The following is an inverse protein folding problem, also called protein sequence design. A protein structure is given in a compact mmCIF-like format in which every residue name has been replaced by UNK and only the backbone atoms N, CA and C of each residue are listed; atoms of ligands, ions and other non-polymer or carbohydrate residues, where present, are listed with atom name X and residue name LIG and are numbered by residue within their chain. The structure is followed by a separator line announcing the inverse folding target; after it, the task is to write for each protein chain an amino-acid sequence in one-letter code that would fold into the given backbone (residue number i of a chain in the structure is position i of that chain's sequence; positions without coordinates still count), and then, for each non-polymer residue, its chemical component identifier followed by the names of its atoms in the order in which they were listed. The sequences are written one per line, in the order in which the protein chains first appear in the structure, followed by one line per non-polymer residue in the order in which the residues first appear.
data_IF_712083871006
#
_entry.id   IF_712083871006
#
_cell.length_a   1.000
_cell.length_b   1.000
_cell.length_c   1.000
_cell.angle_alpha   90.00
_cell.angle_beta   90.00
_cell.angle_gamma   90.00
#
_symmetry.space_group_name_H-M   'P 1'
#
loop_
_entity.id
_entity.type
_entity.pdbx_description
1 polymer ?
#
# COMPACT_ATOMS: atom_id res chain seq x y z
N UNK A 1 17.84 57.80 -8.81
CA UNK A 1 17.60 57.46 -7.59
C UNK A 1 16.67 55.82 -7.01
N UNK A 2 16.33 55.63 -8.64
CA UNK A 2 15.50 54.43 -8.69
C UNK A 2 15.97 53.39 -8.75
N UNK A 3 17.12 52.85 -8.77
CA UNK A 3 17.61 51.38 -9.02
C UNK A 3 17.67 50.70 -7.51
N UNK A 4 17.12 51.28 -6.16
CA UNK A 4 17.42 50.58 -5.36
C UNK A 4 15.81 50.59 -4.86
N UNK A 5 14.62 51.13 -4.97
CA UNK A 5 13.36 50.50 -4.64
C UNK A 5 13.39 49.52 -5.74
N UNK A 6 13.73 49.10 -6.78
CA UNK A 6 13.12 48.34 -7.78
C UNK A 6 13.77 46.75 -7.40
N UNK A 7 15.01 47.02 -6.74
CA UNK A 7 15.71 45.90 -5.90
C UNK A 7 15.04 45.62 -4.76
N UNK A 8 14.43 46.08 -3.85
CA UNK A 8 13.72 45.86 -2.47
C UNK A 8 12.39 44.97 -2.95
N UNK A 9 11.65 45.86 -4.02
CA UNK A 9 10.51 45.35 -4.78
C UNK A 9 10.62 44.11 -5.22
N UNK A 10 11.59 43.58 -6.22
CA UNK A 10 12.21 42.32 -6.45
C UNK A 10 12.36 41.44 -4.91
N UNK A 11 12.91 41.61 -4.46
CA UNK A 11 13.45 40.56 -3.21
C UNK A 11 12.09 40.45 -2.31
N UNK A 12 11.35 41.79 -2.21
CA UNK A 12 9.77 41.57 -1.22
C UNK A 12 8.95 40.50 -2.13
N UNK A 13 8.45 40.80 -3.69
CA UNK A 13 7.99 40.14 -4.19
C UNK A 13 8.62 38.27 -3.96
N UNK A 14 9.79 38.36 -4.47
CA UNK A 14 10.70 36.70 -4.46
C UNK A 14 9.93 36.51 -3.21
N UNK A 15 10.01 36.74 -1.62
CA UNK A 15 9.56 36.25 -0.50
C UNK A 15 8.55 36.20 -0.55
N UNK A 16 7.42 36.70 -0.79
CA UNK A 16 6.01 36.66 -1.14
C UNK A 16 5.26 35.59 -1.88
N UNK A 17 6.42 35.39 -2.78
CA UNK A 17 5.86 34.08 -4.01
C UNK A 17 6.71 32.68 -3.19
N UNK A 18 7.79 32.76 -2.40
CA UNK A 18 8.25 31.35 -2.08
C UNK A 18 7.47 31.40 -0.72
N UNK A 19 6.67 32.19 0.45
CA UNK A 19 6.02 31.92 1.41
C UNK A 19 4.68 31.00 0.82
N UNK A 20 3.70 31.39 -0.31
CA UNK A 20 3.03 31.25 -0.40
C UNK A 20 3.40 29.87 -1.21
N UNK A 21 4.49 29.60 -2.18
CA UNK A 21 4.33 28.53 -2.46
C UNK A 21 4.66 27.15 -1.22
N UNK A 22 5.74 27.70 -0.41
CA UNK A 22 6.28 26.72 0.74
C UNK A 22 4.70 26.62 1.75
N UNK A 23 3.87 27.85 2.08
CA UNK A 23 2.61 27.16 2.23
C UNK A 23 1.37 26.76 1.44
N UNK A 24 1.51 26.55 0.22
CA UNK A 24 0.79 25.57 -0.68
C UNK A 24 1.75 24.24 -0.48
N UNK A 25 2.79 23.63 -1.06
CA UNK A 25 3.10 22.78 -0.15
C UNK A 25 3.04 21.87 0.73
N UNK A 26 3.25 22.65 1.88
CA UNK A 26 3.40 22.26 3.26
C UNK A 26 1.47 21.60 3.35
N UNK A 27 0.82 22.47 2.89
CA UNK A 27 -0.53 22.22 2.62
C UNK A 27 -0.89 20.84 1.84
N UNK A 28 -0.67 21.13 0.97
CA UNK A 28 0.03 19.24 -0.31
C UNK A 28 0.13 18.16 0.69
N UNK A 29 1.38 18.61 1.36
CA UNK A 29 1.77 17.31 1.97
C UNK A 29 0.88 16.58 3.15
N UNK A 30 0.57 17.79 4.10
CA UNK A 30 -0.46 17.49 5.04
C UNK A 30 -1.54 16.73 4.92
N UNK A 31 -2.70 17.60 3.70
CA UNK A 31 -4.52 17.44 3.67
C UNK A 31 -4.15 15.90 2.46
N UNK A 32 -3.35 15.85 1.78
CA UNK A 32 -3.26 15.09 0.52
C UNK A 32 -2.43 14.27 0.34
N UNK A 33 -0.52 14.16 0.66
CA UNK A 33 -0.18 13.04 0.40
C UNK A 33 -0.16 12.47 2.22
N UNK A 34 -0.07 12.92 3.06
CA UNK A 34 -0.30 11.89 4.11
C UNK A 34 -1.51 11.21 4.42
N UNK A 35 -2.73 11.42 4.43
CA UNK A 35 -3.44 11.29 4.13
C UNK A 35 -4.04 9.86 3.21
N UNK A 36 -2.63 10.45 1.88
CA UNK A 36 -3.40 9.06 0.39
C UNK A 36 -1.66 7.52 0.71
N UNK A 37 -1.34 8.19 1.58
CA UNK A 37 -0.31 7.43 2.39
C UNK A 37 -0.90 6.44 3.52
N UNK A 38 -1.77 7.42 4.11
CA UNK A 38 -2.26 6.16 5.31
C UNK A 38 -3.60 5.51 4.93
N UNK A 39 -4.00 5.65 3.80
CA UNK A 39 -5.19 4.74 2.89
C UNK A 39 -4.42 3.88 2.62
N UNK A 40 -3.01 4.10 1.65
CA UNK A 40 -2.52 3.13 0.50
C UNK A 40 -1.95 2.18 1.54
N UNK A 41 -1.41 2.50 3.11
CA UNK A 41 -1.33 1.71 3.96
C UNK A 41 -2.21 0.45 4.02
N UNK A 42 -3.16 1.51 4.57
CA UNK A 42 -4.19 0.26 5.39
C UNK A 42 -4.68 -0.94 4.46
N UNK A 43 -4.83 0.17 2.67
CA UNK A 43 -5.33 -0.96 1.78
C UNK A 43 -4.07 -2.10 1.26
N UNK A 44 -3.35 -1.86 1.87
CA UNK A 44 -2.31 -3.09 1.60
C UNK A 44 -2.35 -4.25 2.88
N UNK A 45 -1.85 -3.57 3.85
CA UNK A 45 -2.49 -4.35 5.14
C UNK A 45 -3.86 -4.88 5.29
N UNK A 46 -4.58 -4.39 4.51
CA UNK A 46 -6.32 -5.54 4.03
C UNK A 46 -5.98 -6.20 3.30
N UNK A 47 -4.71 -5.86 2.36
CA UNK A 47 -4.64 -7.54 1.45
C UNK A 47 -3.87 -8.33 2.07
N UNK A 48 -2.75 -7.60 3.04
CA UNK A 48 -1.79 -8.60 3.40
C UNK A 48 -2.64 -9.49 4.60
N UNK A 49 -3.43 -9.15 5.29
CA UNK A 49 -4.35 -9.74 5.95
C UNK A 49 -5.40 -10.56 5.50
N UNK A 50 -5.56 -10.89 4.54
CA UNK A 50 -6.61 -11.14 3.48
C UNK A 50 -5.85 -12.46 3.04
N UNK A 51 -4.29 -12.52 2.20
CA UNK A 51 -3.11 -13.32 2.06
C UNK A 51 -2.97 -14.29 3.16
N UNK A 52 -2.65 -13.81 4.23
CA UNK A 52 -2.47 -14.64 6.12
C UNK A 52 -3.63 -15.57 5.80
N UNK A 53 -4.78 -15.12 6.01
CA UNK A 53 -6.35 -16.22 6.15
C UNK A 53 -6.45 -17.47 5.10
N UNK A 54 -6.51 -16.71 3.57
CA UNK A 54 -6.24 -17.75 2.90
C UNK A 54 -5.32 -18.83 2.79
N UNK A 55 -3.78 -18.28 3.01
CA UNK A 55 -2.73 -19.17 3.48
C UNK A 55 -3.14 -19.93 4.27
N UNK A 56 -3.67 -19.66 5.88
CA UNK A 56 -4.38 -20.21 6.92
C UNK A 56 -5.14 -21.28 6.65
N UNK A 57 -6.10 -20.69 5.67
CA UNK A 57 -7.29 -22.27 4.91
C UNK A 57 -6.52 -23.08 4.14
N UNK A 58 -5.94 -22.45 3.40
CA UNK A 58 -5.07 -23.30 2.25
C UNK A 58 -4.28 -24.45 3.36
N UNK A 59 -3.42 -23.92 4.50
CA UNK A 59 -2.75 -25.13 5.21
C UNK A 59 -3.40 -25.94 6.39
N UNK A 60 -4.78 -25.33 6.97
CA UNK A 60 -5.70 -26.50 7.28
C UNK A 60 -6.57 -27.56 6.34
N UNK A 61 -6.83 -27.27 5.22
CA UNK A 61 -6.89 -28.06 4.44
C UNK A 61 -5.86 -28.85 3.52
N UNK A 62 -4.62 -28.92 4.08
CA UNK A 62 -3.59 -29.44 3.82
C UNK A 62 -3.06 -30.59 4.88
N UNK A 63 -3.66 -30.07 6.05
CA UNK A 63 -3.50 -30.50 7.36
C UNK A 63 -4.55 -31.60 7.13
N UNK A 64 -5.70 -31.93 6.83
CA UNK A 64 -6.98 -32.59 6.82
C UNK A 64 -7.04 -33.75 5.55
N UNK A 65 -6.01 -33.42 4.75
CA UNK A 65 -5.44 -35.12 3.68
C UNK A 65 -4.70 -35.32 4.28
N UNK A 66 -3.64 -35.18 5.42
CA UNK A 66 -2.62 -36.03 5.80
C UNK A 66 -2.43 -36.35 6.96
N UNK A 67 -3.73 -36.44 7.73
CA UNK A 67 -4.66 -36.91 8.79
C UNK A 67 -6.09 -38.10 8.01
N UNK A 68 -6.78 -37.89 7.08
CA UNK A 68 -7.07 -38.87 6.25
C UNK A 68 -6.62 -39.69 5.30
N UNK A 69 -5.28 -39.27 5.21
CA UNK A 69 -4.43 -40.68 4.58
C UNK A 69 -4.17 -41.95 6.00
N UNK A 70 -3.77 -40.75 7.22
CA UNK A 70 -3.63 -41.71 8.29
C UNK A 70 -4.79 -42.73 8.71
N UNK A 71 -6.18 -42.20 8.79
CA UNK A 71 -6.96 -43.21 8.99
C UNK A 71 -7.61 -43.75 7.90
N UNK A 72 -7.17 -43.93 6.98
CA UNK A 72 -7.66 -44.81 5.67
C UNK A 72 -6.69 -45.90 5.96
N UNK A 73 -5.68 -45.93 6.58
CA UNK A 73 -4.58 -47.50 6.74
C UNK A 73 -5.49 -48.02 8.06
N UNK A 74 -6.95 -47.20 8.66
CA UNK A 74 -7.24 -48.00 9.79
C UNK A 74 -8.95 -48.33 8.99
N UNK A 75 -9.24 -48.84 8.16
CA UNK A 75 -10.37 -49.45 7.61
C UNK A 75 -11.59 -48.76 8.08
N UNK A 76 -11.90 -48.32 6.60
CA UNK A 76 -13.62 -47.78 6.23
C UNK A 76 -13.53 -46.79 4.84
N UNK A 77 -14.37 -47.79 4.01
CA UNK A 77 -14.25 -47.39 2.97
C UNK A 77 -15.97 -46.48 3.08
N UNK A 78 -15.48 -45.02 3.21
CA UNK A 78 -16.61 -44.20 3.50
C UNK A 78 -16.33 -43.37 2.23
N UNK A 79 -17.22 -43.33 1.39
CA UNK A 79 -17.69 -42.58 0.12
C UNK A 79 -17.78 -41.24 0.22
N UNK A 80 -16.93 -40.25 -0.47
CA UNK A 80 -17.01 -39.30 -0.23
C UNK A 80 -17.51 -38.03 0.59
N UNK A 81 -16.49 -37.86 1.60
CA UNK A 81 -16.78 -36.38 2.21
C UNK A 81 -17.01 -35.33 1.62
N UNK A 82 -18.23 -35.12 1.19
CA UNK A 82 -18.24 -33.83 0.77
C UNK A 82 -17.98 -32.34 1.86
N UNK A 83 -16.72 -32.00 1.55
CA UNK A 83 -16.73 -31.05 2.33
C UNK A 83 -16.97 -29.80 1.92
N UNK A 84 -18.14 -29.53 2.56
CA UNK A 84 -18.47 -27.90 2.16
C UNK A 84 -17.91 -26.91 3.05
N UNK A 85 -16.50 -26.84 2.77
CA UNK A 85 -14.92 -26.21 3.02
C UNK A 85 -15.89 -24.11 2.84
N UNK A 86 -16.34 -23.66 3.75
CA UNK A 86 -16.71 -22.02 2.78
C UNK A 86 -15.58 -21.76 3.04
N UNK A 87 -15.41 -21.78 1.65
CA UNK A 87 -13.95 -20.89 0.69
C UNK A 87 -14.27 -18.91 1.23
N UNK A 88 -14.98 -18.52 1.66
CA UNK A 88 -15.05 -17.33 2.03
C UNK A 88 -16.43 -16.71 0.83
N UNK A 89 -17.20 -15.34 1.42
CA UNK A 89 -17.80 -15.01 0.37
C UNK A 89 -19.14 -15.80 0.26
N UNK A 90 -19.39 -16.78 1.05
CA UNK A 90 -20.81 -17.87 0.82
C UNK A 90 -20.57 -18.61 -0.65
N UNK A 91 -19.52 -19.14 -0.91
CA UNK A 91 -19.05 -20.30 -1.26
C UNK A 91 -18.93 -21.08 -0.79
N UNK A 92 -19.47 -22.20 -1.14
CA UNK A 92 -19.08 -24.02 -0.58
C UNK A 92 -18.54 -24.67 -1.50
N UNK A 93 -17.53 -25.18 -1.75
CA UNK A 93 -16.71 -26.09 -2.38
C UNK A 93 -17.71 -27.49 -2.30
N UNK A 94 -17.51 -28.18 -3.22
CA UNK A 94 -18.23 -29.28 -3.16
C UNK A 94 -17.21 -30.86 -2.99
N UNK A 95 -16.00 -30.62 -3.55
CA UNK A 95 -14.61 -31.12 -3.41
C UNK A 95 -13.52 -30.32 -2.66
N UNK A 96 -12.46 -31.06 -1.90
CA UNK A 96 -11.48 -30.46 -1.49
C UNK A 96 -10.24 -30.26 -2.61
N UNK A 97 -10.50 -30.69 -3.87
CA UNK A 97 -9.85 -30.15 -5.27
C UNK A 97 -10.14 -29.13 -5.50
N UNK A 98 -11.65 -29.02 -5.59
CA UNK A 98 -12.19 -27.24 -6.10
C UNK A 98 -11.57 -26.42 -4.84
N UNK A 99 -11.86 -26.79 -3.81
CA UNK A 99 -11.56 -25.44 -2.44
C UNK A 99 -10.16 -25.35 -2.94
N UNK A 100 -8.89 -26.52 -3.02
CA UNK A 100 -7.79 -25.89 -3.52
C UNK A 100 -7.60 -25.03 -4.77
N UNK A 101 -8.14 -25.26 -5.76
CA UNK A 101 -8.07 -24.30 -6.98
C UNK A 101 -8.46 -23.08 -6.99
N UNK A 102 -9.78 -23.24 -6.05
CA UNK A 102 -10.38 -21.91 -6.08
C UNK A 102 -9.25 -21.41 -4.56
N UNK A 103 -8.79 -21.81 -3.86
CA UNK A 103 -7.95 -20.55 -2.38
C UNK A 103 -6.25 -20.47 -3.74
N UNK A 104 -5.46 -21.19 -4.37
CA UNK A 104 -4.99 -20.75 -5.61
C UNK A 104 -4.81 -19.52 -6.50
N UNK A 105 -6.17 -19.81 -7.21
CA UNK A 105 -6.61 -18.83 -7.67
C UNK A 105 -6.45 -17.55 -7.10
N UNK A 106 -7.42 -17.48 -5.78
CA UNK A 106 -7.76 -16.48 -4.98
C UNK A 106 -6.60 -15.90 -4.42
N UNK A 107 -5.50 -16.61 -3.79
CA UNK A 107 -3.74 -15.98 -3.44
C UNK A 107 -3.05 -15.64 -4.58
N UNK A 108 -3.03 -15.87 -5.46
CA UNK A 108 -2.52 -15.47 -6.80
C UNK A 108 -2.79 -13.94 -7.29
N UNK A 109 -4.45 -13.86 -7.28
CA UNK A 109 -5.29 -12.98 -7.18
C UNK A 109 -4.29 -11.40 -6.53
N UNK A 110 -4.67 -12.07 -4.95
CA UNK A 110 -4.64 -11.60 -3.86
C UNK A 110 -2.89 -10.53 -4.04
N UNK A 111 -1.95 -11.41 -4.25
CA UNK A 111 -0.48 -11.48 -4.40
C UNK A 111 -0.27 -10.33 -5.66
N UNK A 112 -0.81 -10.39 -6.46
CA UNK A 112 -1.11 -9.46 -7.50
C UNK A 112 -1.36 -8.29 -7.16
N UNK A 113 -2.74 -7.83 -6.07
CA UNK A 113 -3.12 -6.93 -5.44
C UNK A 113 -2.40 -5.91 -4.72
N UNK A 114 -1.35 -7.03 -3.64
CA UNK A 114 -0.77 -6.69 -3.10
C UNK A 114 0.85 -5.85 -3.68
N UNK A 115 1.04 -6.54 -4.71
CA UNK A 115 2.26 -5.93 -5.30
C UNK A 115 1.85 -4.47 -6.25
N UNK A 116 0.59 -4.55 -6.60
CA UNK A 116 0.30 -3.57 -6.55
C UNK A 116 -0.05 -1.84 -5.63
N UNK A 117 -0.31 -2.71 -4.48
CA UNK A 117 -0.17 -1.41 -3.21
C UNK A 117 0.98 -1.21 -2.93
N UNK A 118 1.97 -2.12 -2.96
CA UNK A 118 3.44 -1.98 -2.86
C UNK A 118 4.13 -0.78 -3.80
N UNK A 119 3.54 -1.12 -5.32
CA UNK A 119 4.02 0.10 -6.04
C UNK A 119 3.47 1.94 -5.85
N UNK A 120 1.88 1.21 -5.49
CA UNK A 120 1.72 2.47 -4.98
C UNK A 120 2.14 3.26 -3.98
N UNK A 121 2.57 2.72 -2.88
CA UNK A 121 2.80 3.21 -1.33
C UNK A 121 3.89 3.70 -2.02
N UNK A 122 5.08 2.66 -2.66
CA UNK A 122 5.87 3.68 -3.28
C UNK A 122 6.15 4.57 -4.02
N UNK A 123 5.44 4.64 -4.90
CA UNK A 123 5.64 6.33 -5.65
C UNK A 123 4.44 7.37 -4.43
N UNK A 124 3.80 6.56 -3.75
CA UNK A 124 3.07 8.12 -2.60
C UNK A 124 4.26 8.84 -1.79
N UNK A 125 5.41 7.52 -1.27
CA UNK A 125 6.54 7.79 -0.49
C UNK A 125 7.58 8.86 -1.18
N UNK A 126 7.56 8.46 -2.91
CA UNK A 126 8.29 9.24 -3.65
C UNK A 126 8.34 10.84 -3.75
N UNK A 127 6.97 10.76 -3.75
CA UNK A 127 6.28 12.26 -3.92
C UNK A 127 6.61 13.07 -2.47
N UNK A 128 6.51 12.16 -1.69
CA UNK A 128 6.04 12.53 -0.64
C UNK A 128 8.16 13.20 0.02
N UNK A 129 9.25 12.34 -0.44
CA UNK A 129 10.31 12.85 -0.71
C UNK A 129 10.42 14.03 -1.71
N UNK A 130 10.38 14.09 -2.54
CA UNK A 130 10.28 14.94 -3.33
C UNK A 130 9.80 16.64 -2.92
N UNK A 131 8.52 16.38 -2.48
CA UNK A 131 8.03 17.30 -1.57
C UNK A 131 8.42 18.15 -0.60
N UNK A 132 8.86 17.26 -0.09
CA UNK A 132 9.24 17.41 1.20
C UNK A 132 11.24 18.08 1.14
N UNK A 133 11.65 17.74 -0.28
CA UNK A 133 12.62 18.45 -0.40
C UNK A 133 12.81 19.70 -0.98
N UNK A 134 11.67 19.72 -1.88
CA UNK A 134 11.05 20.89 -2.31
C UNK A 134 10.78 22.30 -1.42
N UNK A 135 10.21 21.66 -0.33
CA UNK A 135 9.72 22.63 0.85
C UNK A 135 10.99 22.60 1.48
N UNK A 136 12.24 21.81 1.68
CA UNK A 136 13.52 22.51 2.41
C UNK A 136 14.18 23.76 1.31
N UNK A 137 14.12 23.18 0.21
CA UNK A 137 14.82 24.57 -0.91
C UNK A 137 13.85 25.92 -1.08
N UNK A 138 12.54 25.46 -0.41
CA UNK A 138 11.42 26.67 -0.39
C UNK A 138 12.03 27.79 0.58
N UNK A 139 12.27 26.94 1.89
CA UNK A 139 12.27 27.72 3.33
C UNK A 139 13.95 27.92 3.23
N UNK A 140 14.99 27.50 2.40
CA UNK A 140 16.34 28.40 2.48
C UNK A 140 15.91 29.15 1.48
N UNK A 141 15.11 29.31 0.76
CA UNK A 141 15.18 30.63 -0.22
C UNK A 141 14.54 31.76 0.11
N UNK A 142 13.35 31.13 0.97
CA UNK A 142 12.52 31.74 1.82
C UNK A 142 13.49 33.00 2.66
N UNK A 143 14.45 32.28 3.36
CA UNK A 143 15.33 32.80 4.34
C UNK A 143 16.86 33.73 3.93
N UNK A 144 16.44 33.55 2.25
CA UNK A 144 17.56 34.53 1.69
C UNK A 144 19.03 33.53 1.48
N UNK A 145 19.07 32.17 1.56
CA UNK A 145 19.88 31.49 1.38
C UNK A 145 19.87 30.92 -0.67
N UNK A 146 20.76 30.24 -0.66
CA UNK A 146 20.61 29.32 -2.35
C UNK A 146 20.33 28.21 -2.24
N UNK A 147 19.86 27.46 -3.59
CA UNK A 147 19.11 25.95 -3.63
C UNK A 147 20.91 25.17 -3.34
N UNK A 148 20.71 24.06 -2.66
CA UNK A 148 21.49 23.54 -2.35
C UNK A 148 21.24 22.25 -3.38
N UNK A 149 21.76 21.90 -4.30
CA UNK A 149 21.81 20.37 -5.33
C UNK A 149 22.38 19.39 -4.50
N UNK A 150 22.04 18.96 -3.46
CA UNK A 150 22.50 17.30 -2.83
C UNK A 150 21.88 16.74 -3.97
N UNK A 151 22.35 15.69 -5.08
CA UNK A 151 22.12 14.71 -5.79
C UNK A 151 22.96 13.76 -5.41
#
# INVERSE_FOLDING_TARGET
MDRFQQESEIDEATKVETADALAKSRSFLTNRLLPDLDKANRDHQSVVTQIDEYKKLRDTLRSLDTDEDRMKDVKVAGKNATLLADIGGGVAAETQLEARAYITKKLNLLETKRDRAIDKLSQIEAHIHLTSTSITQLDNLHRGGSIIDDF
#
